data_IF_832766117301
#
_entry.id   IF_832766117301
#
_cell.length_a   1.000
_cell.length_b   1.000
_cell.length_c   1.000
_cell.angle_alpha   90.00
_cell.angle_beta   90.00
_cell.angle_gamma   90.00
#
_symmetry.space_group_name_H-M   'P 1'
#
loop_
_entity.id
_entity.type
_entity.pdbx_description
1 polymer ?
#
# COMPACT_ATOMS: atom_id res chain seq x y z
N UNK A 1 3.69 -22.68 14.83
CA UNK A 1 3.34 -21.45 14.62
C UNK A 1 4.03 -20.72 13.76
N UNK A 2 3.20 -19.77 12.67
CA UNK A 2 2.89 -19.23 11.20
C UNK A 2 4.13 -18.29 10.70
N UNK A 3 4.58 -18.34 9.93
CA UNK A 3 6.27 -17.70 9.50
C UNK A 3 5.60 -16.16 9.79
N UNK A 4 4.35 -15.65 9.63
CA UNK A 4 4.36 -14.05 10.07
C UNK A 4 4.18 -14.12 11.25
N UNK A 5 4.12 -14.83 12.53
CA UNK A 5 4.37 -14.22 13.34
C UNK A 5 5.85 -14.63 14.06
N UNK A 6 6.68 -15.70 13.38
CA UNK A 6 8.11 -15.26 13.48
C UNK A 6 8.58 -13.55 13.01
N UNK A 7 8.13 -13.44 11.95
CA UNK A 7 8.35 -12.55 11.01
C UNK A 7 8.31 -10.89 11.97
N UNK A 8 7.08 -10.91 12.63
CA UNK A 8 6.75 -9.72 13.08
C UNK A 8 7.64 -9.70 14.28
N UNK A 9 7.75 -10.78 14.97
CA UNK A 9 8.51 -11.07 15.90
C UNK A 9 9.93 -11.11 15.86
N UNK A 10 10.78 -10.90 14.82
CA UNK A 10 11.64 -10.94 14.30
C UNK A 10 12.02 -9.02 14.09
N UNK A 11 10.97 -8.10 13.94
CA UNK A 11 10.74 -7.10 13.16
C UNK A 11 10.65 -6.70 14.82
N UNK A 12 9.77 -6.55 15.28
CA UNK A 12 10.01 -5.99 16.81
C UNK A 12 11.27 -6.07 17.52
N UNK A 13 12.03 -7.32 17.43
CA UNK A 13 13.34 -7.31 18.33
C UNK A 13 14.57 -6.94 17.03
N UNK A 14 14.30 -6.12 15.50
CA UNK A 14 14.92 -5.74 15.31
C UNK A 14 15.91 -7.03 14.58
N UNK A 15 15.94 -7.87 14.92
CA UNK A 15 16.56 -9.25 14.37
C UNK A 15 16.00 -9.75 13.03
N UNK A 16 15.41 -9.12 12.21
CA UNK A 16 14.48 -9.05 10.52
C UNK A 16 15.83 -9.82 9.97
N UNK A 17 17.59 -9.30 10.06
CA UNK A 17 18.45 -10.39 9.29
C UNK A 17 18.81 -11.63 9.68
N UNK A 18 18.35 -11.64 10.57
CA UNK A 18 18.31 -13.89 11.48
C UNK A 18 16.84 -14.44 10.77
N UNK A 19 15.77 -13.87 10.73
CA UNK A 19 14.85 -14.38 10.26
C UNK A 19 14.89 -14.49 8.78
N UNK A 20 15.75 -13.79 7.99
CA UNK A 20 15.43 -13.81 6.79
C UNK A 20 16.40 -15.08 6.43
N UNK A 21 17.73 -14.66 7.17
CA UNK A 21 18.94 -15.91 7.27
C UNK A 21 18.48 -17.45 7.18
N UNK A 22 18.02 -17.01 8.42
CA UNK A 22 17.91 -18.62 9.38
C UNK A 22 16.74 -19.21 8.94
N UNK A 23 15.48 -18.67 8.74
CA UNK A 23 13.56 -19.32 8.91
C UNK A 23 13.53 -19.38 7.24
N UNK A 24 13.86 -18.21 6.07
CA UNK A 24 13.27 -17.94 4.82
C UNK A 24 14.67 -18.55 3.71
N UNK A 25 15.35 -18.53 4.18
CA UNK A 25 16.82 -18.76 3.25
C UNK A 25 17.63 -20.02 3.84
N UNK A 26 17.98 -20.29 4.67
CA UNK A 26 18.24 -21.37 5.34
C UNK A 26 17.09 -22.90 4.74
N UNK A 27 16.03 -22.65 5.13
CA UNK A 27 14.58 -23.43 4.39
C UNK A 27 14.26 -23.55 3.28
N UNK A 28 14.82 -22.75 2.21
CA UNK A 28 14.18 -22.67 0.68
C UNK A 28 15.20 -23.23 0.03
N UNK A 29 16.58 -23.37 0.80
CA UNK A 29 17.74 -23.27 -0.35
C UNK A 29 17.92 -25.19 -0.19
N UNK A 30 17.65 -25.00 1.08
CA UNK A 30 18.13 -26.61 1.44
C UNK A 30 16.66 -27.10 0.82
N UNK A 31 15.65 -27.08 0.31
CA UNK A 31 14.76 -27.40 -0.46
C UNK A 31 15.14 -27.14 -2.09
N UNK A 32 15.88 -26.26 -2.80
CA UNK A 32 16.52 -25.80 -4.19
C UNK A 32 17.92 -25.30 -4.08
N UNK A 33 18.71 -26.22 -4.15
CA UNK A 33 20.03 -25.95 -4.66
C UNK A 33 20.77 -25.41 -5.77
N UNK A 34 20.64 -23.97 -5.47
CA UNK A 34 20.83 -23.16 -6.67
C UNK A 34 22.21 -23.56 -7.73
N UNK A 35 23.03 -24.02 -7.13
CA UNK A 35 24.16 -24.91 -7.63
C UNK A 35 23.61 -26.21 -8.49
N UNK A 36 22.96 -27.20 -7.71
CA UNK A 36 22.40 -28.34 -9.00
C UNK A 36 21.72 -27.88 -10.20
N UNK A 37 21.02 -26.50 -10.33
CA UNK A 37 20.16 -26.31 -10.93
C UNK A 37 21.13 -25.42 -12.41
N UNK A 38 21.85 -24.56 -11.48
CA UNK A 38 22.83 -23.65 -12.55
C UNK A 38 24.08 -24.58 -13.42
N UNK A 39 24.28 -25.47 -12.13
CA UNK A 39 25.59 -26.25 -12.56
C UNK A 39 25.60 -27.70 -12.70
N UNK A 40 24.57 -28.24 -12.94
CA UNK A 40 24.02 -29.81 -13.03
C UNK A 40 25.52 -30.72 -12.79
N UNK A 41 25.73 -31.60 -11.50
CA UNK A 41 26.25 -32.48 -11.01
C UNK A 41 27.94 -32.10 -10.79
N UNK A 42 27.95 -30.51 -10.68
CA UNK A 42 29.25 -29.55 -9.96
C UNK A 42 29.35 -29.68 -8.68
N UNK A 43 29.85 -29.59 -7.50
CA UNK A 43 30.07 -29.37 -6.19
C UNK A 43 30.16 -27.61 -6.29
N UNK A 44 29.90 -27.26 -4.86
CA UNK A 44 30.27 -25.91 -4.81
C UNK A 44 31.53 -25.99 -5.09
N UNK A 45 32.75 -26.13 -4.13
CA UNK A 45 34.17 -26.42 -4.34
C UNK A 45 34.91 -26.50 -5.60
N UNK A 46 34.51 -27.06 -6.75
CA UNK A 46 34.51 -27.54 -8.09
C UNK A 46 34.11 -26.20 -9.06
N UNK A 47 33.62 -24.79 -8.23
CA UNK A 47 33.32 -24.31 -9.60
C UNK A 47 34.77 -23.14 -9.43
N UNK A 48 34.75 -22.90 -10.86
CA UNK A 48 35.55 -22.07 -10.91
C UNK A 48 35.39 -20.60 -10.19
N UNK A 49 35.91 -19.06 -10.66
CA UNK A 49 36.15 -18.17 -9.80
C UNK A 49 34.54 -17.36 -10.65
N UNK A 50 34.75 -17.44 -11.93
CA UNK A 50 33.45 -16.90 -12.94
C UNK A 50 32.30 -17.63 -12.57
N UNK A 51 32.33 -18.79 -12.60
CA UNK A 51 30.99 -19.70 -11.96
C UNK A 51 30.68 -19.17 -11.08
N UNK A 52 31.29 -19.11 -9.76
CA UNK A 52 31.13 -18.49 -8.41
C UNK A 52 30.24 -17.18 -8.58
N UNK A 53 30.80 -16.59 -9.01
CA UNK A 53 30.51 -15.42 -9.58
C UNK A 53 29.01 -15.14 -10.06
N UNK A 54 28.44 -15.98 -11.30
CA UNK A 54 27.29 -16.35 -11.68
C UNK A 54 26.59 -16.94 -10.63
N UNK A 55 27.18 -17.74 -9.84
CA UNK A 55 26.25 -18.48 -8.84
C UNK A 55 25.53 -17.22 -7.90
N UNK A 56 26.10 -16.74 -7.55
CA UNK A 56 26.25 -15.67 -6.65
C UNK A 56 25.29 -14.24 -6.65
N UNK A 57 25.15 -13.98 -8.40
CA UNK A 57 23.91 -13.27 -9.10
C UNK A 57 22.70 -13.90 -8.80
N UNK A 58 22.89 -15.14 -9.20
CA UNK A 58 20.98 -16.01 -9.17
C UNK A 58 20.64 -15.88 -7.91
N UNK A 59 21.85 -16.20 -6.78
CA UNK A 59 21.55 -16.34 -5.15
C UNK A 59 20.92 -15.36 -4.95
N UNK A 60 21.65 -13.88 -5.16
CA UNK A 60 20.79 -12.55 -5.15
C UNK A 60 19.83 -12.46 -5.88
N UNK A 61 19.21 -12.76 -7.10
CA UNK A 61 18.34 -12.70 -7.90
C UNK A 61 16.86 -13.46 -7.14
N UNK A 62 17.62 -14.85 -6.64
CA UNK A 62 16.15 -15.62 -5.94
C UNK A 62 15.89 -15.11 -5.10
N UNK A 63 16.53 -15.04 -3.42
CA UNK A 63 16.73 -13.80 -2.43
C UNK A 63 15.36 -12.53 -3.24
N UNK A 64 16.18 -12.14 -3.60
CA UNK A 64 15.24 -10.62 -4.38
C UNK A 64 13.85 -11.22 -4.76
N UNK A 65 13.27 -12.24 -5.37
CA UNK A 65 12.24 -13.23 -5.80
C UNK A 65 11.69 -13.53 -4.49
N UNK A 66 12.06 -14.27 -3.55
CA UNK A 66 11.54 -14.85 -2.07
C UNK A 66 10.84 -13.61 -1.23
N UNK A 67 11.53 -12.76 -1.55
CA UNK A 67 11.21 -11.29 -0.44
C UNK A 67 9.98 -10.44 -1.52
N UNK A 68 10.03 -10.73 -2.44
CA UNK A 68 8.71 -9.92 -3.26
C UNK A 68 7.44 -10.93 -2.97
N UNK A 69 7.82 -12.18 -3.16
CA UNK A 69 7.22 -13.75 -3.40
C UNK A 69 6.10 -13.23 -1.56
N UNK A 70 7.55 -13.21 -0.77
CA UNK A 70 6.80 -13.29 1.06
C UNK A 70 5.91 -11.79 1.34
N UNK A 71 6.44 -10.86 0.44
CA UNK A 71 5.97 -9.41 0.71
C UNK A 71 4.37 -9.27 -0.21
N UNK A 72 4.68 -10.45 -1.08
CA UNK A 72 3.45 -10.11 -1.94
C UNK A 72 2.59 -11.11 -1.03
N UNK A 73 2.39 -11.64 -0.93
CA UNK A 73 1.93 -12.53 0.21
C UNK A 73 1.01 -12.03 1.21
N UNK A 74 2.13 -11.00 1.70
CA UNK A 74 1.91 -10.41 2.75
C UNK A 74 0.68 -9.39 2.16
N UNK A 75 1.07 -8.24 0.95
CA UNK A 75 0.14 -7.99 0.58
C UNK A 75 -1.27 -8.31 -0.20
N UNK A 76 -1.08 -9.37 -0.66
CA UNK A 76 -2.69 -9.95 -1.23
C UNK A 76 -3.15 -10.44 0.32
N UNK A 77 -3.05 -10.64 1.64
CA UNK A 77 -3.41 -11.35 2.95
C UNK A 77 -4.21 -9.59 3.12
N UNK A 78 -3.40 -8.37 2.86
CA UNK A 78 -3.98 -6.95 3.64
C UNK A 78 -4.70 -6.49 2.59
N UNK A 79 -4.86 -6.94 1.05
CA UNK A 79 -5.65 -6.24 0.02
C UNK A 79 -7.16 -7.31 0.15
N UNK A 80 -6.96 -8.69 0.20
CA UNK A 80 -7.85 -9.59 0.42
C UNK A 80 -9.17 -8.70 1.54
N UNK A 81 -8.72 -8.39 2.46
CA UNK A 81 -9.59 -8.31 3.79
C UNK A 81 -9.92 -6.64 4.35
N UNK A 82 -9.30 -5.72 3.18
CA UNK A 82 -10.23 -3.94 3.38
C UNK A 82 -11.58 -3.99 2.83
N UNK A 83 -12.64 -5.18 3.22
CA UNK A 83 -14.06 -5.01 2.42
C UNK A 83 -14.06 -3.18 1.98
N UNK A 84 -14.95 -3.40 1.37
CA UNK A 84 -15.46 -2.46 0.49
C UNK A 84 -15.41 -0.85 1.46
N UNK A 85 -16.19 -1.55 2.25
CA UNK A 85 -16.67 -0.77 4.04
C UNK A 85 -15.82 -0.59 4.56
N UNK A 86 -14.69 -1.12 4.78
CA UNK A 86 -13.93 -0.61 5.67
C UNK A 86 -12.88 0.55 4.89
N UNK A 87 -12.50 0.56 3.68
CA UNK A 87 -12.20 2.11 2.68
C UNK A 87 -13.14 2.37 2.92
N UNK A 88 -14.58 2.47 2.73
CA UNK A 88 -15.13 3.28 2.74
C UNK A 88 -15.54 4.10 3.86
N UNK A 89 -15.32 3.36 5.31
CA UNK A 89 -15.64 4.48 6.58
C UNK A 89 -14.29 5.29 7.23
N UNK A 90 -12.74 4.34 6.25
CA UNK A 90 -11.73 5.45 5.72
C UNK A 90 -11.91 6.34 5.45
N UNK A 91 -12.26 6.42 4.29
CA UNK A 91 -12.78 7.66 3.39
C UNK A 91 -13.81 8.56 4.35
N UNK A 92 -14.80 7.72 4.66
CA UNK A 92 -15.70 8.61 5.31
C UNK A 92 -15.57 9.24 6.61
N UNK A 93 -14.56 8.92 7.63
CA UNK A 93 -14.33 8.97 9.15
C UNK A 93 -12.90 10.27 8.40
N UNK A 94 -12.21 9.77 7.60
CA UNK A 94 -10.92 10.91 7.21
C UNK A 94 -11.58 11.71 6.11
N UNK A 95 -13.04 11.71 5.47
CA UNK A 95 -13.57 12.67 4.82
C UNK A 95 -14.10 14.23 5.90
N UNK A 96 -14.35 13.60 7.06
CA UNK A 96 -14.82 14.79 7.95
C UNK A 96 -13.41 15.17 8.59
N UNK A 97 -12.34 14.79 8.23
CA UNK A 97 -10.64 15.22 9.43
C UNK A 97 -9.56 16.01 8.67
N UNK A 98 -9.96 16.23 7.24
CA UNK A 98 -9.19 16.83 6.52
C UNK A 98 -9.64 16.45 4.71
N UNK A 99 -9.90 17.38 4.14
CA UNK A 99 -10.67 17.71 3.05
C UNK A 99 -9.60 16.49 1.78
N UNK A 100 -10.52 15.89 1.23
CA UNK A 100 -9.45 15.17 0.35
C UNK A 100 -8.32 16.09 -0.26
N UNK A 101 -7.36 16.16 -0.03
CA UNK A 101 -6.32 16.84 -0.80
C UNK A 101 -6.63 16.66 -2.92
N UNK A 102 -7.10 18.00 -3.21
CA UNK A 102 -7.92 18.20 -4.57
C UNK A 102 -6.36 18.50 -5.45
N UNK A 103 -6.29 17.91 -6.63
CA UNK A 103 -4.89 18.12 -7.10
C UNK A 103 -4.96 19.45 -7.10
N UNK A 104 -3.39 19.86 -6.95
CA UNK A 104 -2.95 21.23 -7.07
C UNK A 104 -3.11 21.82 -8.69
N UNK A 105 -2.80 23.34 -8.51
CA UNK A 105 -2.56 23.81 -9.95
C UNK A 105 -1.18 23.16 -10.64
N UNK A 106 0.24 22.91 -9.80
CA UNK A 106 1.07 22.08 -10.46
C UNK A 106 1.16 20.86 -10.97
N UNK A 107 -0.28 19.93 -9.58
CA UNK A 107 -0.39 18.76 -10.59
C UNK A 107 -0.77 18.45 -11.79
N UNK A 108 -2.17 19.23 -11.78
CA UNK A 108 -2.67 19.75 -12.64
C UNK A 108 -1.94 19.65 -13.89
N UNK A 109 -1.24 20.54 -13.84
CA UNK A 109 0.03 21.19 -15.14
C UNK A 109 0.80 19.71 -15.71
N UNK A 110 1.53 19.64 -14.56
CA UNK A 110 2.06 18.22 -14.90
C UNK A 110 1.34 17.08 -15.33
N UNK A 111 -0.56 17.33 -15.12
CA UNK A 111 -0.60 15.90 -16.16
C UNK A 111 -0.74 16.44 -17.36
N UNK A 112 -0.81 17.13 -18.18
CA UNK A 112 -0.75 17.69 -18.86
C UNK A 112 0.21 18.35 -19.99
N UNK A 113 1.89 17.85 -19.46
CA UNK A 113 2.65 18.34 -19.74
C UNK A 113 3.87 17.20 -19.60
N UNK A 114 3.29 16.32 -20.86
CA UNK A 114 4.19 14.97 -20.77
C UNK A 114 5.72 15.34 -20.85
N UNK A 115 6.51 16.29 -21.23
CA UNK A 115 7.67 16.70 -21.80
C UNK A 115 8.55 16.41 -20.33
N UNK A 116 8.03 17.36 -19.05
CA UNK A 116 8.32 17.35 -17.98
C UNK A 116 8.72 16.28 -17.44
N UNK A 117 7.71 15.32 -17.43
CA UNK A 117 7.82 13.90 -17.06
C UNK A 117 8.68 12.88 -17.38
N UNK A 118 9.12 13.16 -18.92
CA UNK A 118 9.74 12.53 -19.79
C UNK A 118 11.45 12.77 -19.45
N UNK A 119 11.18 14.11 -19.35
CA UNK A 119 13.03 14.38 -19.13
C UNK A 119 13.56 14.03 -18.00
N UNK A 120 12.77 14.13 -16.77
CA UNK A 120 12.66 14.02 -15.52
C UNK A 120 13.12 12.38 -15.51
N UNK A 121 12.29 11.48 -16.18
CA UNK A 121 12.36 10.16 -15.98
C UNK A 121 13.69 9.57 -17.12
N UNK A 122 14.00 10.56 -18.18
CA UNK A 122 15.39 9.99 -18.50
C UNK A 122 16.68 10.05 -17.38
N UNK A 123 16.60 11.36 -16.85
CA UNK A 123 17.71 12.01 -16.03
C UNK A 123 17.63 10.99 -14.79
N UNK A 124 16.45 10.44 -14.54
CA UNK A 124 16.85 9.07 -13.65
C UNK A 124 17.05 7.83 -14.03
N UNK A 125 17.13 7.56 -15.02
CA UNK A 125 17.52 6.30 -15.55
C UNK A 125 19.37 6.47 -16.28
N UNK A 126 19.42 7.88 -16.61
CA UNK A 126 21.29 7.99 -16.69
C UNK A 126 22.16 8.04 -15.76
N UNK A 127 21.19 8.22 -14.28
CA UNK A 127 21.67 8.38 -12.74
C UNK A 127 21.94 9.89 -12.51
N UNK A 128 21.57 10.88 -13.66
CA UNK A 128 21.71 12.46 -13.11
C UNK A 128 20.88 12.64 -11.52
N UNK A 129 20.03 12.16 -11.67
CA UNK A 129 18.53 12.29 -10.61
C UNK A 129 18.82 10.98 -10.10
N UNK A 130 18.19 10.77 -8.17
CA UNK A 130 18.04 10.06 -7.59
C UNK A 130 16.69 9.67 -8.00
N UNK A 131 16.52 8.29 -8.12
CA UNK A 131 14.96 7.87 -8.06
C UNK A 131 14.01 8.29 -7.16
N UNK A 132 14.57 8.38 -5.64
CA UNK A 132 13.96 9.23 -4.37
C UNK A 132 13.48 10.80 -4.73
N UNK A 133 14.01 11.29 -5.43
CA UNK A 133 13.99 12.66 -6.00
C UNK A 133 13.43 13.62 -6.96
N UNK A 134 12.84 12.33 -8.13
CA UNK A 134 12.01 12.16 -9.21
C UNK A 134 11.15 13.36 -9.19
N UNK A 135 10.54 13.24 -7.57
CA UNK A 135 8.86 13.72 -7.54
C UNK A 135 9.03 15.32 -7.42
N UNK A 136 9.66 15.27 -6.39
CA UNK A 136 11.05 16.75 -5.93
C UNK A 136 10.83 17.64 -7.43
N UNK A 137 12.10 17.11 -8.28
CA UNK A 137 12.43 17.85 -9.36
C UNK A 137 11.22 17.71 -10.53
N UNK A 138 10.17 16.96 -10.41
CA UNK A 138 9.19 17.24 -11.75
C UNK A 138 8.72 18.27 -11.24
N UNK A 139 8.03 18.48 -9.89
CA UNK A 139 7.58 19.57 -8.81
C UNK A 139 8.04 20.87 -9.21
N UNK A 140 9.35 20.84 -9.08
CA UNK A 140 10.47 22.04 -9.18
C UNK A 140 10.42 22.55 -10.54
N UNK A 141 10.64 21.57 -11.29
CA UNK A 141 10.87 22.13 -12.95
C UNK A 141 9.17 22.61 -13.53
N UNK A 142 8.47 22.01 -12.78
CA UNK A 142 7.26 22.33 -13.34
C UNK A 142 6.35 23.50 -12.69
N UNK A 143 6.87 24.39 -11.35
CA UNK A 143 6.88 25.16 -10.90
C UNK A 143 7.44 26.24 -11.88
N UNK A 144 8.44 25.94 -12.27
CA UNK A 144 9.62 27.19 -12.92
C UNK A 144 8.55 27.17 -14.53
N UNK A 145 8.25 26.20 -14.96
CA UNK A 145 8.04 26.27 -16.25
C UNK A 145 6.79 27.44 -15.93
N UNK A 146 5.47 26.68 -15.11
CA UNK A 146 4.47 27.44 -14.63
C UNK A 146 4.59 29.18 -14.41
N UNK A 147 5.19 29.51 -13.95
CA UNK A 147 6.24 30.74 -12.84
C UNK A 147 6.22 31.39 -14.58
N UNK A 148 6.85 30.98 -15.62
CA UNK A 148 7.02 31.59 -17.13
C UNK A 148 5.83 31.60 -18.01
N UNK A 149 4.64 31.26 -17.21
CA UNK A 149 3.52 31.44 -18.30
C UNK A 149 2.81 32.37 -17.84
N UNK A 150 2.00 33.41 -18.63
CA UNK A 150 1.06 34.22 -18.51
C UNK A 150 0.08 34.14 -17.27
N UNK A 151 -0.24 35.26 -16.52
CA UNK A 151 -0.96 34.65 -15.61
C UNK A 151 -2.76 34.64 -15.76
N UNK A 152 -3.25 34.98 -17.04
CA UNK A 152 -4.61 34.05 -17.07
C UNK A 152 -4.56 32.42 -17.39
N UNK A 153 -3.10 32.03 -18.17
CA UNK A 153 -2.99 30.72 -17.95
C UNK A 153 -2.78 30.25 -16.40
N UNK A 154 -1.93 30.69 -15.65
CA UNK A 154 -2.07 29.95 -14.43
C UNK A 154 -3.15 30.94 -13.25
N UNK A 155 -3.92 31.51 -13.56
CA UNK A 155 -5.51 31.18 -13.23
C UNK A 155 -6.14 30.37 -13.65
N UNK A 156 -6.56 29.57 -14.93
CA UNK A 156 -7.36 29.04 -15.37
C UNK A 156 -6.78 28.00 -14.98
N UNK A 157 -5.47 26.98 -14.58
CA UNK A 157 -4.85 26.22 -13.90
C UNK A 157 -5.59 26.06 -12.42
N UNK A 158 -5.28 27.23 -12.03
CA UNK A 158 -5.88 27.40 -10.47
C UNK A 158 -7.59 26.63 -10.50
N UNK A 159 -8.32 27.31 -11.46
CA UNK A 159 -9.84 27.25 -11.68
C UNK A 159 -9.69 25.67 -12.08
N UNK A 160 -9.25 25.66 -12.88
CA UNK A 160 -9.44 23.97 -13.22
C UNK A 160 -9.01 22.63 -12.21
N UNK A 161 -8.33 23.19 -10.90
CA UNK A 161 -7.69 22.72 -9.84
C UNK A 161 -8.72 22.69 -9.17
N UNK A 162 -9.60 23.71 -8.82
CA UNK A 162 -10.52 23.84 -7.82
C UNK A 162 -11.86 22.96 -8.39
N UNK A 163 -12.22 23.22 -9.61
CA UNK A 163 -13.12 22.27 -10.40
C UNK A 163 -12.97 20.30 -10.24
N UNK A 164 -11.66 20.36 -10.94
CA UNK A 164 -11.57 19.10 -10.40
C UNK A 164 -11.18 18.25 -8.87
N UNK A 165 -11.15 19.37 -7.67
CA UNK A 165 -11.32 19.27 -6.67
C UNK A 165 -12.38 18.84 -6.37
N UNK A 166 -13.64 19.60 -6.46
CA UNK A 166 -14.95 19.36 -6.51
C UNK A 166 -15.80 18.17 -6.81
N UNK A 167 -15.16 18.18 -8.13
CA UNK A 167 -15.71 16.71 -8.86
C UNK A 167 -15.36 15.30 -7.74
N UNK A 168 -14.40 15.88 -7.52
CA UNK A 168 -13.60 14.48 -6.69
C UNK A 168 -14.28 14.35 -5.35
N UNK A 169 -14.60 15.65 -4.75
CA UNK A 169 -15.53 15.59 -3.72
C UNK A 169 -17.37 15.29 -3.97
N UNK A 170 -17.69 15.72 -4.91
CA UNK A 170 -19.25 15.19 -5.32
C UNK A 170 -18.81 13.68 -5.27
N UNK A 171 -18.07 12.83 -6.53
CA UNK A 171 -17.71 11.41 -6.78
C UNK A 171 -17.85 10.54 -5.32
N UNK A 172 -16.96 11.52 -4.31
CA UNK A 172 -16.44 11.03 -2.55
C UNK A 172 -18.17 10.94 -2.31
N UNK A 173 -19.04 12.11 -2.13
CA UNK A 173 -20.31 11.77 -1.81
C UNK A 173 -20.85 11.02 -2.21
N UNK A 174 -21.52 11.16 -3.36
CA UNK A 174 -22.04 9.88 -4.22
C UNK A 174 -21.98 8.15 -4.00
N UNK A 175 -20.38 8.15 -4.21
CA UNK A 175 -19.94 6.73 -3.54
C UNK A 175 -20.22 6.98 -1.89
N UNK A 176 -20.40 7.38 -0.64
CA UNK A 176 -21.18 7.79 0.58
C UNK A 176 -22.67 7.47 0.57
N UNK A 177 -23.15 7.91 -0.87
CA UNK A 177 -24.81 7.43 -1.10
C UNK A 177 -25.21 6.26 -1.23
N UNK A 178 -24.64 5.98 -2.82
CA UNK A 178 -24.73 4.56 -2.95
C UNK A 178 -24.49 3.71 -1.77
N UNK A 179 -23.32 4.07 -1.01
CA UNK A 179 -23.52 2.92 -0.28
C UNK A 179 -24.54 2.90 1.05
N UNK A 180 -25.17 4.15 1.55
CA UNK A 180 -26.24 4.10 1.94
C UNK A 180 -27.54 3.76 1.78
N UNK A 181 -27.71 3.96 -0.04
CA UNK A 181 -28.85 3.41 -0.27
C UNK A 181 -28.99 1.99 -0.35
N UNK A 182 -27.92 1.26 -0.12
CA UNK A 182 -28.25 -0.23 -0.25
C UNK A 182 -29.12 -0.98 0.54
N UNK A 183 -29.19 -1.65 0.04
CA UNK A 183 -30.02 -2.97 0.82
C UNK A 183 -30.01 -3.46 1.78
N UNK A 184 -30.73 -3.98 2.51
CA UNK A 184 -30.32 -5.04 3.65
C UNK A 184 -29.22 -5.70 3.71
N UNK A 185 -28.48 -6.29 2.72
CA UNK A 185 -27.37 -7.21 2.69
C UNK A 185 -26.44 -6.32 2.89
N UNK A 186 -26.33 -5.16 2.65
CA UNK A 186 -25.52 -4.46 2.48
C UNK A 186 -25.06 -3.92 3.61
N UNK A 187 -26.26 -3.23 4.44
CA UNK A 187 -25.81 -3.02 5.95
C UNK A 187 -25.75 -3.85 6.52
N UNK A 188 -26.18 -5.24 6.43
CA UNK A 188 -25.41 -6.40 7.37
C UNK A 188 -24.20 -6.81 7.13
N UNK A 189 -23.33 -6.56 5.61
CA UNK A 189 -21.66 -6.68 5.23
C UNK A 189 -21.27 -5.36 6.01
N UNK A 190 -21.71 -4.37 6.21
CA UNK A 190 -21.51 -2.82 7.10
C UNK A 190 -21.03 -3.36 8.62
N UNK A 191 -22.28 -4.06 8.84
CA UNK A 191 -22.16 -4.25 10.56
C UNK A 191 -21.34 -5.54 10.52
N UNK A 192 -20.76 -6.41 9.66
CA UNK A 192 -20.27 -6.94 9.86
C UNK A 192 -18.77 -6.37 9.56
N UNK A 193 -18.53 -5.89 8.72
CA UNK A 193 -17.28 -5.27 8.36
C UNK A 193 -16.85 -4.40 9.60
N UNK A 194 -17.83 -3.80 10.68
CA UNK A 194 -17.30 -2.74 11.57
C UNK A 194 -17.08 -3.89 12.96
N UNK A 195 -17.32 -5.10 13.04
CA UNK A 195 -17.02 -6.22 14.35
C UNK A 195 -15.24 -6.22 14.06
N UNK A 196 -15.12 -6.76 12.89
CA UNK A 196 -13.26 -6.83 12.29
C UNK A 196 -12.42 -5.76 12.41
N UNK A 197 -13.04 -4.49 12.26
CA UNK A 197 -12.10 -3.26 12.39
C UNK A 197 -12.44 -3.04 13.34
N UNK A 198 -13.01 -3.27 14.92
CA UNK A 198 -13.13 -2.78 15.93
C UNK A 198 -12.08 -4.30 16.43
N UNK A 199 -12.38 -5.34 16.33
CA UNK A 199 -11.85 -6.68 16.77
C UNK A 199 -9.85 -6.30 16.45
N UNK A 200 -9.41 -5.70 15.66
CA UNK A 200 -8.28 -5.94 14.64
C UNK A 200 -7.58 -4.25 15.42
N UNK A 201 -8.43 -2.95 16.26
CA UNK A 201 -7.90 -1.97 16.58
C UNK A 201 -7.94 -2.69 17.80
N UNK A 202 -9.21 -3.01 18.88
CA UNK A 202 -9.02 -3.10 20.28
C UNK A 202 -7.64 -4.37 20.95
N UNK A 203 -7.83 -5.72 19.71
CA UNK A 203 -6.01 -6.35 20.07
C UNK A 203 -5.09 -5.56 19.77
N UNK A 204 -5.13 -4.75 18.94
CA UNK A 204 -3.80 -3.71 19.02
C UNK A 204 -3.22 -2.84 20.29
N UNK A 205 -5.03 -2.25 20.50
CA UNK A 205 -4.70 -1.92 21.64
C UNK A 205 -3.74 -2.69 22.89
N UNK A 206 -5.13 -3.74 23.10
CA UNK A 206 -4.58 -5.17 24.28
C UNK A 206 -2.70 -4.75 24.19
N UNK A 207 -2.49 -5.44 22.64
CA UNK A 207 -1.10 -6.08 22.52
C UNK A 207 0.06 -4.97 22.86
N UNK A 208 -0.20 -3.56 22.50
CA UNK A 208 0.75 -2.26 23.05
C UNK A 208 0.56 -1.76 24.37
N UNK A 209 -0.70 -1.90 25.12
CA UNK A 209 -0.87 -1.45 26.32
C UNK A 209 -1.63 -2.42 27.81
N UNK A 210 -1.52 -3.57 27.02
CA UNK A 210 -2.57 -4.50 28.23
C UNK A 210 -3.64 -4.09 28.54
N UNK A 211 -4.15 -2.57 27.95
CA UNK A 211 -5.79 -2.61 28.22
C UNK A 211 -6.92 -2.92 27.68
N UNK A 212 -7.67 -3.61 28.09
CA UNK A 212 -8.94 -4.88 27.73
C UNK A 212 -9.58 -3.20 27.24
N UNK A 213 -10.30 -3.00 26.26
CA UNK A 213 -11.16 -2.16 25.63
C UNK A 213 -12.88 -2.95 25.11
N UNK A 214 -13.70 -2.97 25.05
CA UNK A 214 -14.95 -3.43 24.66
C UNK A 214 -15.76 -1.92 23.69
N UNK A 215 -15.97 -2.30 22.91
CA UNK A 215 -17.04 -1.42 22.02
C UNK A 215 -18.64 -2.30 21.81
N UNK A 216 -19.84 -1.61 22.12
CA UNK A 216 -21.03 -2.05 22.12
C UNK A 216 -21.66 -1.17 21.26
N UNK A 217 -22.40 -1.97 20.22
CA UNK A 217 -22.64 -1.00 18.44
C UNK A 217 -23.83 -1.25 18.71
N UNK A 218 -25.34 -0.98 18.81
CA UNK A 218 -27.29 -0.83 19.11
C UNK A 218 -27.53 -0.66 17.82
N UNK A 219 -28.51 -1.07 17.10
CA UNK A 219 -29.15 -0.37 16.06
C UNK A 219 -30.04 -1.57 15.70
N UNK A 220 -31.04 -1.16 14.66
CA UNK A 220 -31.75 -1.73 13.74
C UNK A 220 -30.91 -3.01 12.86
N UNK A 221 -31.56 -3.81 13.49
CA UNK A 221 -31.26 -5.51 12.28
C UNK A 221 -32.28 -6.00 11.42
N UNK A 222 -31.76 -4.90 9.99
CA UNK A 222 -32.73 -5.52 8.70
C UNK A 222 -32.65 -7.13 8.76
N UNK A 223 -32.14 -8.07 9.68
CA UNK A 223 -32.57 -9.90 9.22
C UNK A 223 -33.69 -10.17 10.13
N UNK A 224 -33.75 -9.19 11.24
CA UNK A 224 -34.82 -9.12 12.16
C UNK A 224 -36.22 -7.81 12.19
N UNK A 225 -36.56 -7.51 10.75
CA UNK A 225 -37.35 -6.73 10.63
C UNK A 225 -37.05 -5.15 11.47
N UNK A 226 -35.67 -5.07 11.85
CA UNK A 226 -35.97 -3.71 11.82
C UNK A 226 -36.25 -3.66 13.52
N UNK A 227 -35.97 -4.75 14.10
CA UNK A 227 -35.59 -4.68 15.57
C UNK A 227 -34.03 -4.24 16.38
N UNK A 228 -34.51 -3.93 17.91
CA UNK A 228 -32.85 -3.31 17.77
C UNK A 228 -32.38 -4.18 18.35
N UNK A 229 -31.28 -4.48 17.65
CA UNK A 229 -29.99 -5.28 18.11
C UNK A 229 -28.61 -4.75 18.95
N UNK A 230 -28.27 -5.38 19.71
CA UNK A 230 -26.66 -4.80 20.13
C UNK A 230 -25.63 -6.06 19.84
N UNK A 231 -24.90 -5.61 19.23
CA UNK A 231 -23.44 -6.43 18.83
C UNK A 231 -22.79 -5.90 19.64
N UNK A 232 -21.66 -6.82 19.75
CA UNK A 232 -19.96 -7.09 20.99
C UNK A 232 -19.06 -7.51 19.92
#
# INVERSE_FOLDING_TARGET
MGKKSDFMKAQLQATLYNFWSSILYLEFFEKWPEVDNAFPGKTYDSLTEDEQKVLGEQVKTRKGQIQLWFYGLQASSKRGRASGFSKCITKVMSANLKGTHGPSAIEVFLCDNNDIKINVSMQVKVGTIDKIMRLTEMQSLAEHDLANKSEEFRENLVAQAKEECQRHAEAAVADVEALCAGGAEQQIKAIEGLSGMFGDLLNTVFQLSGWHASVYVGGPDPRLDGQLRVYR
#
